data_IF_000804095237
#
_entry.id   IF_000804095237
#
_cell.length_a   1.000
_cell.length_b   1.000
_cell.length_c   1.000
_cell.angle_alpha   90.00
_cell.angle_beta   90.00
_cell.angle_gamma   90.00
#
_symmetry.space_group_name_H-M   'P 1'
#
loop_
_entity.id
_entity.type
_entity.pdbx_description
1 polymer ?
#
# COMPACT_ATOMS: atom_id res chain seq x y z
N UNK A 1 3.09 -6.47 -5.93
CA UNK A 1 2.00 -5.09 -6.15
C UNK A 1 1.29 -5.22 -7.17
N UNK A 2 1.26 -4.92 -8.26
CA UNK A 2 0.20 -5.56 -8.99
C UNK A 2 0.78 -6.08 -10.44
N UNK A 3 -0.06 -6.08 -11.54
CA UNK A 3 0.37 -6.90 -12.31
C UNK A 3 0.80 -6.42 -13.44
N UNK A 4 0.53 -5.01 -13.80
CA UNK A 4 0.91 -4.15 -15.06
C UNK A 4 1.60 -2.72 -14.38
N UNK A 5 2.13 -2.05 -15.25
CA UNK A 5 2.77 -0.99 -15.27
C UNK A 5 1.42 0.09 -14.88
N UNK A 6 1.76 0.92 -13.94
CA UNK A 6 0.59 1.29 -13.18
C UNK A 6 0.49 2.98 -13.16
N UNK A 7 0.02 4.04 -13.55
CA UNK A 7 -0.04 5.40 -13.85
C UNK A 7 -0.01 5.96 -12.08
N UNK A 8 0.92 6.42 -11.69
CA UNK A 8 0.83 7.08 -10.89
C UNK A 8 -0.14 8.38 -10.54
N UNK A 9 -1.47 8.42 -9.83
CA UNK A 9 -2.45 9.48 -9.58
C UNK A 9 -1.60 10.71 -8.50
N UNK A 10 -1.66 10.61 -7.47
CA UNK A 10 -1.00 11.23 -6.56
C UNK A 10 0.18 11.00 -5.80
N UNK A 11 1.03 11.76 -6.26
CA UNK A 11 2.47 11.37 -5.91
C UNK A 11 2.93 11.39 -4.25
N UNK A 12 4.14 10.84 -3.94
CA UNK A 12 4.54 10.78 -2.51
C UNK A 12 4.86 12.58 -1.99
N UNK A 13 4.49 12.76 -0.95
CA UNK A 13 5.06 13.91 -0.80
C UNK A 13 4.39 15.46 -1.25
N UNK A 14 3.71 15.25 -1.96
CA UNK A 14 2.83 16.67 -2.25
C UNK A 14 2.02 16.89 -1.13
N UNK A 15 2.54 18.26 -0.84
CA UNK A 15 1.83 19.12 0.24
C UNK A 15 0.16 19.26 -0.07
N UNK A 16 -0.48 19.22 0.90
CA UNK A 16 -2.25 19.73 1.13
C UNK A 16 -2.51 18.84 2.10
N UNK A 17 -3.80 18.62 2.19
CA UNK A 17 -4.90 18.75 3.49
C UNK A 17 -4.67 17.52 4.31
N UNK A 18 -3.46 16.64 3.85
CA UNK A 18 -3.43 15.58 4.85
C UNK A 18 -3.05 15.50 6.33
N UNK A 19 -3.11 14.85 7.49
CA UNK A 19 -2.82 15.55 8.34
C UNK A 19 -0.88 15.72 8.66
N UNK A 20 -0.48 15.02 8.01
CA UNK A 20 1.04 15.37 8.21
C UNK A 20 1.25 16.52 7.27
N UNK A 21 0.28 16.98 6.38
CA UNK A 21 0.72 18.29 5.42
C UNK A 21 1.34 17.83 4.32
N UNK A 22 1.39 16.54 4.36
CA UNK A 22 1.57 16.20 3.13
C UNK A 22 1.03 14.84 2.66
N UNK A 23 1.02 14.22 1.11
CA UNK A 23 0.65 12.94 0.69
C UNK A 23 1.64 11.70 1.57
N UNK A 24 1.09 10.96 2.63
CA UNK A 24 2.25 10.17 3.49
C UNK A 24 2.46 8.62 2.30
N UNK A 25 2.09 8.70 1.48
CA UNK A 25 2.05 7.48 0.13
C UNK A 25 2.07 7.89 -1.35
N UNK A 26 1.43 6.62 -2.05
CA UNK A 26 1.66 7.14 -3.71
C UNK A 26 0.50 6.09 -3.91
N UNK A 27 -0.57 7.05 -4.69
CA UNK A 27 -1.77 6.91 -5.32
C UNK A 27 -1.32 6.09 -6.93
N UNK A 28 -2.06 4.98 -7.16
CA UNK A 28 -1.26 4.38 -8.49
C UNK A 28 -3.37 3.99 -8.98
N UNK A 29 -3.33 4.59 -9.81
CA UNK A 29 -4.36 4.52 -10.79
C UNK A 29 -4.65 3.22 -11.08
N UNK A 30 -5.73 2.76 -10.16
CA UNK A 30 -6.33 1.10 -11.24
C UNK A 30 -7.65 1.01 -10.77
N UNK A 31 -7.91 0.30 -11.89
CA UNK A 31 -9.60 -0.26 -11.53
C UNK A 31 -9.73 -1.28 -10.09
N UNK A 32 -11.32 -0.33 -9.47
CA UNK A 32 -11.93 -1.57 -8.51
C UNK A 32 -11.54 -2.99 -9.12
N UNK A 33 -10.87 -4.25 -7.99
CA UNK A 33 -10.65 -5.47 -8.41
C UNK A 33 -9.93 -5.78 -8.91
N UNK A 34 -8.52 -4.86 -8.92
CA UNK A 34 -7.17 -5.13 -10.14
C UNK A 34 -6.29 -6.28 -8.27
N UNK A 35 -5.41 -7.36 -9.04
CA UNK A 35 -5.26 -7.73 -7.50
C UNK A 35 -4.00 -7.44 -7.32
N UNK A 36 -3.91 -7.05 -6.05
CA UNK A 36 -2.48 -6.63 -4.95
C UNK A 36 -1.75 -7.80 -4.25
N UNK A 37 -0.17 -7.86 -4.57
CA UNK A 37 0.42 -8.95 -4.44
C UNK A 37 1.32 -8.12 -3.51
N UNK A 38 2.16 -8.74 -2.51
CA UNK A 38 3.08 -8.64 -1.95
C UNK A 38 4.12 -8.67 -2.34
N UNK A 39 4.97 -7.48 -2.02
CA UNK A 39 6.30 -7.16 -2.95
C UNK A 39 7.56 -8.16 -2.43
N UNK A 40 7.53 -8.79 -1.22
CA UNK A 40 8.83 -9.68 -1.22
C UNK A 40 8.31 -10.57 0.08
N UNK A 41 9.13 -11.08 0.72
CA UNK A 41 8.77 -12.06 1.68
C UNK A 41 8.69 -11.30 2.74
N UNK A 42 7.48 -11.76 3.85
CA UNK A 42 7.09 -10.54 4.99
C UNK A 42 6.24 -11.56 5.54
N UNK A 43 5.96 -10.81 6.91
CA UNK A 43 5.00 -11.03 7.49
C UNK A 43 3.28 -10.10 7.85
N UNK A 44 2.14 -10.50 7.55
CA UNK A 44 1.05 -9.95 7.86
C UNK A 44 0.85 -9.11 9.04
N UNK A 45 0.93 -7.88 9.34
CA UNK A 45 1.05 -7.31 10.98
C UNK A 45 -0.49 -6.75 11.15
N UNK A 46 -1.57 -6.52 9.96
CA UNK A 46 -2.50 -5.87 10.19
C UNK A 46 -3.49 -6.35 8.86
N UNK A 47 -4.87 -6.57 8.99
CA UNK A 47 -5.40 -6.62 7.85
C UNK A 47 -7.08 -6.82 8.30
N UNK A 48 -7.57 -5.75 7.53
CA UNK A 48 -9.29 -5.33 7.77
C UNK A 48 -9.35 -3.86 7.76
N UNK A 49 -10.42 -3.64 8.29
CA UNK A 49 -10.62 -1.90 8.08
C UNK A 49 -9.29 -1.01 9.19
N UNK A 50 -9.23 -0.19 8.38
CA UNK A 50 -8.04 0.81 8.80
C UNK A 50 -8.47 2.40 8.83
N UNK A 51 -9.62 2.95 9.42
CA UNK A 51 -10.28 3.84 9.45
C UNK A 51 -10.25 4.44 8.01
N UNK A 52 -9.69 5.78 7.78
CA UNK A 52 -9.71 6.43 6.61
C UNK A 52 -8.98 5.78 5.32
N UNK A 53 -8.12 4.38 6.04
CA UNK A 53 -7.44 3.72 4.90
C UNK A 53 -8.47 2.74 4.06
N UNK A 54 -9.81 2.65 4.78
CA UNK A 54 -10.67 1.74 4.68
C UNK A 54 -10.08 0.11 4.85
N UNK A 55 -10.68 -0.71 3.90
CA UNK A 55 -9.88 -1.95 4.22
C UNK A 55 -8.54 -2.03 3.54
N UNK A 56 -7.50 -2.22 3.89
CA UNK A 56 -5.56 -2.36 4.16
C UNK A 56 -4.92 -3.59 4.81
N UNK A 57 -4.01 -3.46 3.83
CA UNK A 57 -3.19 -4.80 4.75
C UNK A 57 -2.05 -4.04 4.97
N UNK A 58 -1.32 -4.21 6.18
CA UNK A 58 -0.08 -4.19 6.43
C UNK A 58 1.00 -4.76 6.57
N UNK A 59 2.30 -4.97 5.84
CA UNK A 59 2.86 -6.19 5.70
C UNK A 59 4.33 -5.88 6.36
N UNK A 60 5.10 -6.58 7.60
CA UNK A 60 6.23 -6.20 7.53
C UNK A 60 7.18 -6.61 7.04
N UNK A 61 8.21 -6.08 6.34
CA UNK A 61 9.13 -6.99 5.43
C UNK A 61 10.49 -7.39 5.99
N UNK A 62 11.07 -8.19 5.91
CA UNK A 62 12.48 -8.99 6.18
C UNK A 62 13.22 -7.62 6.72
N UNK A 63 13.35 -6.92 6.00
CA UNK A 63 14.12 -5.55 6.07
C UNK A 63 13.70 -4.70 7.03
N UNK A 64 12.82 -5.49 7.79
CA UNK A 64 12.11 -4.05 9.04
C UNK A 64 10.84 -2.79 8.81
N UNK A 65 10.81 -2.83 7.26
CA UNK A 65 10.11 -1.71 6.91
C UNK A 65 8.66 -2.31 6.87
N UNK A 66 7.73 -1.10 7.06
CA UNK A 66 6.23 -2.01 6.83
C UNK A 66 5.59 -1.13 5.68
N UNK A 67 4.66 -2.10 4.92
CA UNK A 67 4.15 -1.58 3.55
C UNK A 67 2.71 -1.77 3.75
N UNK A 68 2.32 -0.49 3.21
CA UNK A 68 0.53 -0.43 3.84
C UNK A 68 -0.31 -0.17 2.30
N UNK A 69 -0.86 -1.35 1.97
CA UNK A 69 -1.80 -1.30 1.07
C UNK A 69 -3.20 -1.00 1.27
N UNK A 70 -3.62 0.04 0.77
CA UNK A 70 -4.95 0.99 1.59
C UNK A 70 -6.38 0.75 0.30
N UNK A 71 -7.44 1.27 0.70
CA UNK A 71 -8.49 1.27 -0.03
C UNK A 71 -8.70 0.25 -0.87
N UNK A 72 -8.74 -1.01 0.18
CA UNK A 72 -8.75 -2.53 -0.80
C UNK A 72 -10.35 -2.62 -0.69
N UNK A 73 -10.96 -3.77 -2.17
CA UNK A 73 -12.19 -4.01 -1.86
C UNK A 73 -12.48 -4.81 -1.29
N UNK A 74 -11.30 -6.00 -1.08
CA UNK A 74 -11.45 -7.26 -0.58
C UNK A 74 -9.84 -7.67 -0.33
N UNK A 75 -9.81 -8.53 0.78
CA UNK A 75 -8.64 -8.56 1.79
C UNK A 75 -8.41 -10.55 1.57
N UNK A 76 -7.44 -11.13 1.35
CA UNK A 76 -7.32 -12.50 1.35
C UNK A 76 -6.91 -13.30 2.32
N UNK A 77 -5.58 -12.04 3.14
CA UNK A 77 -5.00 -12.42 3.99
C UNK A 77 -4.64 -11.97 5.20
N UNK A 78 -4.97 -12.55 6.60
CA UNK A 78 -5.00 -12.07 7.92
C UNK A 78 -3.43 -11.96 8.24
N UNK A 79 -4.19 -11.38 9.88
CA UNK A 79 -2.58 -10.94 11.10
C UNK A 79 -2.17 -12.10 11.26
N UNK A 80 -0.80 -12.42 11.36
CA UNK A 80 0.00 -13.42 12.00
C UNK A 80 0.38 -14.33 9.95
N UNK A 81 -0.01 -13.73 8.90
CA UNK A 81 -0.09 -15.00 7.92
C UNK A 81 1.45 -14.50 7.26
N UNK A 82 2.44 -15.04 7.31
CA UNK A 82 3.62 -15.51 6.40
C UNK A 82 3.33 -15.03 5.05
N UNK A 83 3.81 -13.97 4.13
CA UNK A 83 3.62 -14.00 2.79
C UNK A 83 5.03 -13.82 1.75
N UNK A 84 5.12 -14.14 0.85
CA UNK A 84 6.37 -13.60 -0.41
C UNK A 84 5.52 -13.29 -1.01
N UNK A 85 7.09 -12.68 -2.22
CA UNK A 85 6.90 -12.03 -3.15
C UNK A 85 5.53 -12.40 -4.11
N UNK A 86 4.68 -11.67 -4.61
CA UNK A 86 3.55 -12.39 -5.39
C UNK A 86 2.42 -13.12 -4.47
N UNK A 87 2.20 -12.97 -3.69
CA UNK A 87 1.71 -13.37 -2.71
C UNK A 87 -0.06 -12.77 -2.78
N UNK A 88 -0.96 -13.01 -2.72
CA UNK A 88 -2.23 -11.85 -2.62
C UNK A 88 -2.78 -11.45 -1.83
N UNK A 89 -3.10 -10.47 -1.74
CA UNK A 89 -2.81 -9.84 -0.23
C UNK A 89 -4.39 -9.46 -0.71
N UNK A 90 -4.92 -8.74 -1.71
CA UNK A 90 -6.29 -8.68 -1.75
C UNK A 90 -6.42 -8.01 -3.22
N UNK A 91 -8.00 -7.45 -3.22
CA UNK A 91 -8.21 -6.43 -4.52
C UNK A 91 -8.35 -5.02 -4.23
N UNK A 92 -7.86 -4.29 -5.23
CA UNK A 92 -8.06 -2.94 -5.07
C UNK A 92 -9.44 -2.73 -5.14
N UNK A 93 -9.59 -1.03 -4.31
CA UNK A 93 -11.07 -0.83 -4.54
C UNK A 93 -11.06 1.08 -4.16
N UNK A 94 -12.11 1.33 -3.65
CA UNK A 94 -12.82 2.36 -3.25
C UNK A 94 -13.12 2.85 -1.58
N UNK A 95 -12.48 2.01 -0.70
CA UNK A 95 -13.30 1.89 0.56
C UNK A 95 -12.46 2.83 0.64
N UNK A 96 -12.85 3.20 2.09
CA UNK A 96 -12.56 4.29 3.26
C UNK A 96 -12.61 5.32 2.81
N UNK A 97 -11.64 6.92 3.29
CA UNK A 97 -11.73 8.22 2.80
C UNK A 97 -11.13 8.18 1.38
N UNK A 98 -11.75 8.18 0.40
CA UNK A 98 -11.58 7.52 -1.06
C UNK A 98 -12.12 8.85 -1.61
N UNK A 99 -11.40 9.30 -2.81
CA UNK A 99 -12.27 10.26 -3.98
C UNK A 99 -12.50 9.61 -5.16
N UNK A 100 -12.22 8.26 -5.22
CA UNK A 100 -12.26 7.31 -6.63
C UNK A 100 -11.26 6.34 -6.41
N UNK A 101 -11.37 5.22 -7.73
CA UNK A 101 -10.68 3.97 -7.24
C UNK A 101 -8.80 3.88 -7.75
N UNK A 102 -8.98 3.85 -6.55
CA UNK A 102 -6.91 3.59 -6.50
C UNK A 102 -6.51 2.91 -5.45
N UNK A 103 -5.37 2.46 -5.69
CA UNK A 103 -4.32 1.74 -4.40
C UNK A 103 -3.58 2.88 -4.10
N UNK A 104 -3.78 2.91 -2.59
CA UNK A 104 -2.79 3.97 -1.67
C UNK A 104 -1.86 2.86 -1.33
N UNK A 105 -0.37 3.25 -2.01
CA UNK A 105 0.82 2.57 -0.93
C UNK A 105 1.71 3.37 -0.07
N UNK A 106 1.99 3.25 1.24
CA UNK A 106 2.68 3.60 1.99
C UNK A 106 4.06 2.63 2.26
N UNK A 107 5.08 3.12 2.62
CA UNK A 107 6.39 2.56 3.01
C UNK A 107 6.69 3.27 4.53
N UNK A 108 6.93 2.84 5.46
CA UNK A 108 7.00 2.88 7.15
C UNK A 108 8.29 2.58 7.54
N UNK A 109 8.80 3.23 8.06
CA UNK A 109 10.20 2.78 9.24
C UNK A 109 9.10 2.19 10.17
N UNK A 110 8.77 2.76 10.80
CA UNK A 110 7.92 2.51 11.87
C UNK A 110 6.17 1.48 11.49
N UNK A 111 5.16 1.35 12.16
CA UNK A 111 4.01 1.28 12.04
C UNK A 111 2.56 2.06 12.23
N UNK A 112 3.57 3.36 12.68
CA UNK A 112 2.51 4.35 12.71
C UNK A 112 2.36 5.45 11.87
N UNK A 113 1.42 5.65 11.76
CA UNK A 113 1.08 7.14 10.81
C UNK A 113 2.29 8.28 10.90
N UNK A 114 2.88 8.66 9.83
CA UNK A 114 4.14 10.04 9.48
C UNK A 114 5.31 9.00 10.22
N UNK A 115 5.85 7.93 9.81
CA UNK A 115 6.43 7.25 10.29
C UNK A 115 7.33 6.96 8.41
N UNK A 116 7.12 7.20 7.54
CA UNK A 116 6.78 7.42 5.85
C UNK A 116 8.28 7.83 5.07
N UNK A 117 8.39 6.94 4.56
CA UNK A 117 9.90 7.13 3.53
C UNK A 117 9.25 6.75 2.05
N UNK A 118 9.79 7.51 1.00
CA UNK A 118 9.33 7.75 -0.46
C UNK A 118 9.08 6.06 -0.69
N UNK A 119 8.09 5.73 -1.22
CA UNK A 119 7.43 4.15 -1.62
C UNK A 119 8.17 3.71 -2.87
N UNK A 120 7.91 4.50 -3.97
CA UNK A 120 8.45 4.60 -5.26
C UNK A 120 10.05 4.61 -4.83
N UNK A 121 10.91 4.86 -4.55
CA UNK A 121 12.61 4.75 -4.65
C UNK A 121 12.24 3.18 -4.12
N UNK A 122 11.73 2.97 -2.41
CA UNK A 122 12.16 2.00 -1.64
C UNK A 122 11.31 1.07 -2.97
N UNK A 123 10.34 0.91 -3.66
CA UNK A 123 10.08 -0.31 -4.94
C UNK A 123 11.17 -0.43 -5.84
N UNK A 124 11.40 0.72 -6.25
CA UNK A 124 12.88 0.52 -7.30
C UNK A 124 13.90 -0.21 -6.62
N UNK A 125 14.15 -0.16 -5.91
CA UNK A 125 15.41 -0.50 -5.10
C UNK A 125 15.25 -1.74 -4.59
N UNK A 126 13.59 -2.36 -4.77
CA UNK A 126 13.31 -3.89 -4.55
C UNK A 126 13.48 -4.38 -5.81
N UNK A 127 13.78 -3.92 -7.08
CA UNK A 127 13.13 -4.50 -8.79
C UNK A 127 11.97 -3.98 -9.01
N UNK A 128 11.25 -3.22 -8.64
CA UNK A 128 9.41 -2.74 -8.86
C UNK A 128 9.95 -1.26 -9.25
N UNK A 129 9.42 -1.34 -10.35
CA UNK A 129 9.72 -0.30 -11.13
C UNK A 129 7.99 0.47 -11.73
N UNK A 130 7.53 1.60 -11.17
CA UNK A 130 6.19 2.10 -11.52
C UNK A 130 5.75 3.19 -12.60
N UNK A 131 4.81 3.01 -13.41
CA UNK A 131 5.10 3.82 -14.44
C UNK A 131 5.60 3.38 -15.63
#
# INVERSE_FOLDING_TARGET
MTEFPVRISQAYGVKGGWAAGYHTGVDLAVRVGTPVRSVGPGAVVAAGWAGDYGKAVTVRMEDGMYLLFAHLSEVYVREGAAVRAGTWLGRSGNTGHSTGPHLHFEVREQRGYGSDIDPVRYLADHGVRLG
#
